data_IF_870859552221
#
_entry.id   IF_870859552221
#
_cell.length_a   1.000
_cell.length_b   1.000
_cell.length_c   1.000
_cell.angle_alpha   90.00
_cell.angle_beta   90.00
_cell.angle_gamma   90.00
#
_symmetry.space_group_name_H-M   'P 1'
#
loop_
_entity.id
_entity.type
_entity.pdbx_description
1 polymer ?
#
# COMPACT_ATOMS: atom_id res chain seq x y z
N UNK A 1 18.87 7.72 -30.69
CA UNK A 1 19.32 9.22 -29.92
C UNK A 1 19.09 9.27 -28.74
N UNK A 2 19.69 9.81 -27.24
CA UNK A 2 18.74 10.44 -26.50
C UNK A 2 17.74 11.58 -26.38
N UNK A 3 16.78 11.35 -26.04
CA UNK A 3 15.94 12.72 -26.59
C UNK A 3 16.69 13.43 -25.69
N UNK A 4 16.92 15.01 -25.80
CA UNK A 4 17.30 16.51 -25.62
C UNK A 4 16.76 16.60 -23.89
N UNK A 5 17.22 16.58 -22.97
CA UNK A 5 16.22 16.90 -21.71
C UNK A 5 15.66 18.03 -22.33
N UNK A 6 14.21 18.72 -22.13
CA UNK A 6 14.23 19.99 -21.74
C UNK A 6 14.65 21.32 -20.97
N UNK A 7 15.45 22.37 -21.57
CA UNK A 7 15.98 23.63 -20.62
C UNK A 7 15.53 23.55 -19.25
N UNK A 8 13.92 23.56 -19.09
CA UNK A 8 13.60 24.11 -17.81
C UNK A 8 13.60 22.93 -16.58
N UNK A 9 14.00 21.58 -17.29
CA UNK A 9 14.62 20.51 -16.48
C UNK A 9 15.82 20.57 -16.03
N UNK A 10 16.69 21.47 -16.86
CA UNK A 10 18.03 21.65 -16.49
C UNK A 10 18.32 22.48 -15.61
N UNK A 11 17.15 23.77 -15.04
CA UNK A 11 17.60 24.50 -14.26
C UNK A 11 17.21 24.05 -12.63
N UNK A 12 17.83 24.88 -12.07
CA UNK A 12 17.56 24.28 -10.78
C UNK A 12 16.54 25.07 -10.15
N UNK A 13 15.71 23.92 -8.84
CA UNK A 13 15.36 24.95 -8.32
C UNK A 13 15.68 26.43 -7.68
N UNK A 14 15.01 27.26 -7.49
CA UNK A 14 15.61 28.74 -6.63
C UNK A 14 15.79 28.01 -5.25
N UNK A 15 17.02 28.28 -4.57
CA UNK A 15 17.07 28.40 -2.83
C UNK A 15 15.89 29.11 -2.19
N UNK A 16 15.44 28.40 -1.15
CA UNK A 16 13.62 29.07 -0.77
C UNK A 16 14.58 30.38 -0.01
N UNK A 17 14.60 31.28 0.10
CA UNK A 17 15.23 32.57 0.45
C UNK A 17 13.63 33.24 1.89
N UNK A 18 13.91 31.58 2.26
CA UNK A 18 13.21 32.40 3.60
C UNK A 18 13.70 33.95 4.92
N UNK A 19 12.85 34.11 5.26
CA UNK A 19 12.81 35.17 6.13
C UNK A 19 12.93 34.63 7.63
N UNK A 20 13.75 35.26 8.55
CA UNK A 20 13.57 34.79 9.87
C UNK A 20 12.94 36.08 10.32
N UNK A 21 12.28 35.55 11.83
CA UNK A 21 11.76 36.84 12.61
C UNK A 21 12.84 37.66 13.25
N UNK A 22 12.55 38.63 13.40
CA UNK A 22 13.90 39.31 13.78
C UNK A 22 14.16 38.98 15.07
N UNK A 23 15.17 39.19 15.90
CA UNK A 23 15.31 39.04 17.23
C UNK A 23 15.47 40.47 17.89
N UNK A 24 15.03 41.58 17.37
CA UNK A 24 14.13 42.80 17.76
C UNK A 24 12.99 42.70 17.84
N UNK A 25 12.11 42.00 17.58
CA UNK A 25 10.57 41.94 17.51
C UNK A 25 10.22 41.56 19.27
N UNK A 26 11.15 40.91 19.49
CA UNK A 26 11.05 41.03 21.31
C UNK A 26 10.59 42.25 21.78
N UNK A 27 11.24 43.67 21.48
CA UNK A 27 11.39 44.74 21.93
C UNK A 27 10.20 45.65 21.39
N UNK A 28 9.38 45.06 20.28
CA UNK A 28 8.48 45.73 19.88
C UNK A 28 7.36 45.70 21.27
N UNK A 29 6.29 46.58 21.12
CA UNK A 29 5.20 46.56 21.42
C UNK A 29 4.46 45.38 20.42
N UNK A 30 3.80 44.80 21.36
CA UNK A 30 2.53 43.32 21.31
C UNK A 30 1.98 43.57 19.31
N UNK A 31 1.19 44.57 19.17
CA UNK A 31 0.68 44.70 18.00
C UNK A 31 1.95 45.08 16.85
N UNK A 32 3.00 45.52 16.96
CA UNK A 32 3.89 45.42 15.96
C UNK A 32 4.54 43.93 15.80
N UNK A 33 4.96 43.92 17.09
CA UNK A 33 5.43 42.05 16.69
C UNK A 33 4.55 40.65 16.15
N UNK A 34 3.00 41.19 16.23
CA UNK A 34 2.08 40.78 15.49
C UNK A 34 2.33 40.58 13.92
N UNK A 35 2.67 42.36 13.65
CA UNK A 35 2.54 42.52 12.34
C UNK A 35 3.37 41.85 11.93
N UNK A 36 4.97 42.63 12.25
CA UNK A 36 6.19 41.42 11.64
C UNK A 36 6.39 39.84 11.68
N UNK A 37 5.26 39.40 12.70
CA UNK A 37 5.64 37.87 12.57
C UNK A 37 4.81 37.43 11.33
N UNK A 38 3.07 37.99 11.31
CA UNK A 38 2.35 38.16 9.85
C UNK A 38 3.20 38.24 8.43
N UNK A 39 4.06 39.31 8.67
CA UNK A 39 4.43 39.70 7.44
C UNK A 39 5.43 38.69 6.85
N UNK A 40 5.98 38.06 8.02
CA UNK A 40 7.20 37.20 7.53
C UNK A 40 6.74 36.01 7.03
N UNK A 41 5.56 35.79 8.00
CA UNK A 41 5.07 33.87 7.42
C UNK A 41 4.36 34.70 6.33
N UNK A 42 3.80 35.38 5.52
CA UNK A 42 2.97 35.43 4.20
C UNK A 42 4.15 35.49 3.49
N UNK A 43 5.35 36.48 3.83
CA UNK A 43 6.38 35.73 2.74
C UNK A 43 6.98 34.34 2.92
N UNK A 44 7.41 33.99 4.07
CA UNK A 44 7.43 32.77 3.56
C UNK A 44 6.80 31.72 3.17
N UNK A 45 5.19 31.86 2.80
CA UNK A 45 4.37 30.84 2.80
C UNK A 45 4.35 31.40 1.58
N UNK A 46 4.33 32.36 1.16
CA UNK A 46 4.68 32.89 -0.94
C UNK A 46 5.38 32.26 -1.43
N UNK A 47 6.80 32.05 -0.90
CA UNK A 47 8.14 31.57 -1.50
C UNK A 47 8.01 30.18 -1.38
N UNK A 48 7.54 29.16 -0.60
CA UNK A 48 7.10 27.84 -0.42
C UNK A 48 6.12 27.50 -1.24
N UNK A 49 4.64 28.75 -1.66
CA UNK A 49 3.65 27.78 -2.60
C UNK A 49 4.51 27.81 -4.26
N UNK A 50 5.41 29.14 -4.41
CA UNK A 50 6.11 29.15 -5.67
C UNK A 50 7.04 27.93 -5.61
N UNK A 51 7.74 27.78 -4.99
CA UNK A 51 8.50 26.34 -4.87
C UNK A 51 8.02 25.08 -5.25
N UNK A 52 6.49 24.80 -4.48
CA UNK A 52 5.56 23.92 -4.62
C UNK A 52 5.48 23.66 -6.34
N UNK A 53 4.75 24.91 -6.37
CA UNK A 53 4.51 25.44 -7.93
C UNK A 53 5.66 24.36 -8.78
N UNK A 54 6.84 25.01 -8.91
CA UNK A 54 7.81 24.81 -10.08
C UNK A 54 8.19 23.37 -9.49
N UNK A 55 7.93 23.02 -8.23
CA UNK A 55 8.44 20.80 -8.30
C UNK A 55 7.14 20.47 -8.97
N UNK A 56 5.86 20.59 -8.55
CA UNK A 56 4.71 19.95 -9.66
C UNK A 56 5.08 20.49 -11.22
N UNK A 57 5.35 21.41 -11.63
CA UNK A 57 5.75 22.20 -13.24
C UNK A 57 6.63 21.07 -13.60
N UNK A 58 7.72 20.78 -12.78
CA UNK A 58 8.99 20.16 -13.39
C UNK A 58 8.71 18.60 -13.15
N UNK A 59 7.75 18.34 -12.14
CA UNK A 59 7.53 16.84 -11.87
C UNK A 59 6.68 16.54 -13.45
N UNK A 60 6.03 17.22 -13.98
CA UNK A 60 4.95 16.79 -15.42
C UNK A 60 5.46 16.67 -16.48
N UNK A 61 6.97 17.71 -16.79
CA UNK A 61 7.89 17.78 -17.67
C UNK A 61 8.60 16.54 -17.60
N UNK A 62 9.06 16.11 -16.64
CA UNK A 62 8.99 15.09 -16.51
C UNK A 62 8.94 13.46 -16.74
N UNK A 63 7.19 13.60 -16.26
CA UNK A 63 6.54 12.52 -16.69
C UNK A 63 6.42 12.61 -18.77
N UNK A 64 6.24 14.04 -19.43
CA UNK A 64 6.11 14.59 -20.33
C UNK A 64 7.75 13.34 -20.84
N UNK A 65 8.46 13.99 -20.66
CA UNK A 65 10.05 13.99 -21.37
C UNK A 65 9.98 11.74 -21.18
N UNK A 66 9.62 11.71 -20.42
CA UNK A 66 9.45 9.84 -20.14
C UNK A 66 8.90 9.25 -21.14
N UNK A 67 7.97 9.70 -21.19
CA UNK A 67 6.36 9.66 -22.26
C UNK A 67 5.55 8.60 -21.25
N UNK A 68 5.63 9.07 -20.10
CA UNK A 68 4.43 8.95 -18.65
C UNK A 68 3.07 9.65 -18.81
N UNK A 69 1.82 9.22 -19.29
CA UNK A 69 0.24 9.74 -19.31
C UNK A 69 0.16 10.08 -17.71
N UNK A 70 0.15 11.40 -17.46
CA UNK A 70 -0.17 11.77 -16.13
C UNK A 70 -1.29 11.75 -15.75
N UNK A 71 -2.56 10.85 -16.23
CA UNK A 71 -3.81 10.35 -16.05
C UNK A 71 -3.74 8.97 -15.72
N UNK A 72 -2.76 8.29 -15.83
CA UNK A 72 -2.16 6.93 -15.67
C UNK A 72 -2.41 6.81 -14.13
N UNK A 73 -2.98 5.63 -13.20
CA UNK A 73 -3.02 5.45 -12.12
C UNK A 73 -2.22 5.55 -11.43
N UNK A 74 -1.10 4.95 -11.78
CA UNK A 74 0.37 4.70 -11.46
C UNK A 74 1.39 5.35 -11.86
N UNK A 75 1.36 6.60 -12.80
CA UNK A 75 1.83 7.57 -13.14
C UNK A 75 3.27 8.26 -12.11
N UNK A 76 3.24 8.64 -11.18
CA UNK A 76 4.19 8.60 -9.89
C UNK A 76 5.16 7.21 -9.53
N UNK A 77 4.49 5.93 -10.27
CA UNK A 77 5.25 5.00 -9.89
C UNK A 77 6.63 4.69 -10.90
N UNK A 78 5.38 4.93 -12.25
CA UNK A 78 6.32 5.21 -13.38
C UNK A 78 7.58 5.83 -13.63
N UNK A 79 6.92 6.82 -12.95
CA UNK A 79 7.78 8.01 -12.91
C UNK A 79 9.63 8.00 -11.85
N UNK A 80 9.02 7.66 -10.63
CA UNK A 80 10.10 7.35 -9.70
C UNK A 80 11.29 5.92 -10.27
N UNK A 81 10.39 5.15 -10.95
CA UNK A 81 11.22 4.09 -11.61
C UNK A 81 11.93 3.73 -12.92
N UNK A 82 11.58 4.96 -13.99
CA UNK A 82 12.07 5.43 -14.76
C UNK A 82 13.22 6.25 -14.31
N UNK A 83 13.44 6.96 -12.93
CA UNK A 83 14.44 8.07 -12.74
C UNK A 83 15.53 6.79 -12.34
N UNK A 84 15.18 5.53 -10.84
CA UNK A 84 15.90 4.84 -10.59
C UNK A 84 16.54 4.25 -11.83
N UNK A 85 15.93 3.67 -12.61
CA UNK A 85 16.82 2.99 -13.46
C UNK A 85 17.73 4.09 -14.69
N UNK A 86 17.71 5.28 -14.41
CA UNK A 86 18.39 6.41 -15.34
C UNK A 86 19.84 6.76 -13.99
N UNK A 87 19.75 7.12 -12.94
CA UNK A 87 20.65 7.33 -11.90
C UNK A 87 21.21 6.28 -10.95
N UNK A 88 20.00 5.62 -10.69
CA UNK A 88 21.01 4.43 -9.64
C UNK A 88 21.74 2.98 -10.12
N UNK A 89 23.05 3.06 -10.06
CA UNK A 89 23.52 1.87 -10.63
C UNK A 89 23.00 0.50 -10.55
N UNK A 90 23.19 -0.31 -11.11
CA UNK A 90 22.50 -1.57 -10.69
C UNK A 90 20.97 -1.85 -10.39
N UNK A 91 20.32 -0.81 -10.44
CA UNK A 91 18.87 -0.87 -9.92
C UNK A 91 18.56 -1.83 -11.13
N UNK A 92 17.52 -2.75 -10.70
CA UNK A 92 16.63 -4.08 -12.23
C UNK A 92 15.66 -3.87 -11.12
N UNK A 93 14.48 -3.50 -11.60
CA UNK A 93 13.27 -4.22 -11.61
C UNK A 93 13.28 -5.59 -11.80
N UNK A 94 12.74 -6.50 -10.50
CA UNK A 94 12.81 -7.61 -10.77
C UNK A 94 11.48 -7.54 -11.24
N UNK A 95 11.59 -8.06 -12.45
CA UNK A 95 9.92 -8.79 -12.65
C UNK A 95 9.87 -9.83 -12.13
N UNK A 96 8.17 -9.64 -11.07
CA UNK A 96 7.39 -11.09 -10.34
C UNK A 96 8.14 -12.40 -10.91
N UNK A 97 8.42 -13.23 -10.28
CA UNK A 97 9.06 -14.71 -10.56
C UNK A 97 7.90 -15.19 -12.04
N UNK A 98 8.38 -15.55 -13.06
CA UNK A 98 7.17 -15.71 -13.87
C UNK A 98 6.82 -17.06 -13.89
N UNK A 99 5.44 -17.23 -13.13
CA UNK A 99 4.95 -19.03 -12.69
C UNK A 99 4.08 -18.53 -12.31
N UNK A 100 3.19 -19.54 -11.92
CA UNK A 100 2.10 -19.61 -10.94
C UNK A 100 2.25 -19.35 -9.84
N UNK A 101 2.43 -18.12 -9.04
CA UNK A 101 2.88 -18.29 -7.51
C UNK A 101 2.08 -19.73 -6.69
N UNK A 102 3.12 -20.75 -6.74
CA UNK A 102 2.65 -21.74 -6.30
C UNK A 102 2.68 -21.81 -4.49
N UNK A 103 2.95 -20.61 -4.25
CA UNK A 103 3.58 -20.31 -2.68
C UNK A 103 2.07 -19.27 -2.56
N UNK A 104 1.12 -19.90 -1.76
CA UNK A 104 -0.04 -18.51 -1.17
C UNK A 104 0.47 -17.61 -0.33
N UNK A 105 -0.05 -16.54 -0.28
CA UNK A 105 0.43 -15.48 0.91
C UNK A 105 0.02 -15.44 1.78
N UNK A 106 0.10 -14.57 3.12
CA UNK A 106 -0.38 -14.82 4.25
C UNK A 106 -1.79 -14.73 4.41
N UNK A 107 -2.55 -13.84 3.79
CA UNK A 107 -3.92 -13.60 3.71
C UNK A 107 -4.49 -15.02 2.95
N UNK A 108 -4.29 -15.26 1.95
CA UNK A 108 -4.80 -16.14 1.17
C UNK A 108 -5.18 -17.49 2.43
N UNK A 109 -3.36 -17.89 3.03
CA UNK A 109 -3.44 -18.98 4.30
C UNK A 109 -4.43 -18.27 4.99
N UNK A 110 -4.46 -17.57 5.69
CA UNK A 110 -5.42 -17.13 6.68
C UNK A 110 -6.96 -17.26 6.40
N UNK A 111 -7.18 -16.68 5.02
CA UNK A 111 -8.11 -17.16 4.37
C UNK A 111 -8.67 -18.24 4.58
N UNK A 112 -8.00 -19.76 4.30
CA UNK A 112 -8.27 -20.96 4.06
C UNK A 112 -8.51 -21.44 5.67
N UNK A 113 -7.16 -21.07 6.35
CA UNK A 113 -7.60 -21.72 7.60
C UNK A 113 -9.16 -21.38 8.03
N UNK A 114 -9.72 -20.05 8.03
CA UNK A 114 -10.77 -19.41 8.51
C UNK A 114 -11.88 -19.89 7.68
N UNK A 115 -11.96 -20.42 6.77
CA UNK A 115 -13.10 -21.26 5.63
C UNK A 115 -13.25 -22.98 6.37
N UNK A 116 -12.10 -23.18 6.34
CA UNK A 116 -11.67 -24.86 7.11
C UNK A 116 -12.27 -24.82 8.31
N UNK A 117 -12.04 -24.07 8.93
CA UNK A 117 -12.55 -23.91 10.81
C UNK A 117 -14.16 -23.45 10.89
N UNK A 118 -14.41 -22.72 10.20
CA UNK A 118 -16.01 -22.35 9.86
C UNK A 118 -16.62 -23.46 9.28
N UNK A 119 -16.31 -24.29 8.24
CA UNK A 119 -16.95 -25.54 7.95
C UNK A 119 -17.08 -26.87 8.80
N UNK A 120 -15.98 -26.39 9.15
CA UNK A 120 -15.65 -28.18 10.53
C UNK A 120 -16.91 -27.23 11.65
N UNK A 121 -16.98 -26.31 12.04
CA UNK A 121 -17.67 -25.55 13.38
C UNK A 121 -19.05 -25.90 12.78
N UNK A 122 -19.87 -25.38 12.07
CA UNK A 122 -20.94 -25.41 11.54
C UNK A 122 -21.74 -26.50 11.03
N UNK A 123 -20.96 -27.75 10.17
CA UNK A 123 -21.17 -28.98 10.34
C UNK A 123 -20.54 -29.89 11.14
N UNK A 124 -21.15 -30.23 11.81
CA UNK A 124 -21.34 -31.56 13.19
C UNK A 124 -19.62 -32.28 12.58
N UNK A 125 -18.44 -31.59 13.14
CA UNK A 125 -17.45 -32.71 12.91
C UNK A 125 -16.65 -33.07 11.74
N UNK A 126 -16.99 -32.53 11.01
CA UNK A 126 -16.31 -32.91 9.50
C UNK A 126 -14.86 -32.74 9.68
N UNK A 127 -14.28 -33.76 9.18
CA UNK A 127 -12.79 -33.96 8.34
C UNK A 127 -12.51 -33.06 8.29
N UNK A 128 -11.37 -32.34 8.04
CA UNK A 128 -10.55 -31.29 7.56
C UNK A 128 -10.94 -31.97 5.99
N UNK A 129 -10.62 -33.00 5.53
CA UNK A 129 -10.59 -33.32 4.07
C UNK A 129 -11.68 -33.11 3.47
N UNK A 130 -12.97 -33.50 4.48
CA UNK A 130 -14.32 -32.95 3.64
C UNK A 130 -14.35 -31.44 3.89
N UNK A 131 -13.86 -30.74 5.10
CA UNK A 131 -14.14 -29.05 4.76
C UNK A 131 -13.44 -29.15 3.30
N UNK A 132 -12.44 -29.21 3.05
CA UNK A 132 -11.64 -29.00 2.03
C UNK A 132 -12.20 -29.57 0.53
N UNK A 133 -13.07 -30.56 0.05
CA UNK A 133 -13.91 -31.05 -0.75
C UNK A 133 -14.85 -29.66 -0.61
N UNK A 134 -15.64 -29.19 0.62
CA UNK A 134 -16.88 -28.46 0.39
C UNK A 134 -16.19 -27.13 -0.14
N UNK A 135 -14.74 -26.98 0.34
CA UNK A 135 -14.48 -25.63 -0.25
C UNK A 135 -14.00 -25.51 -1.56
N UNK A 136 -13.48 -26.35 -2.17
CA UNK A 136 -13.14 -26.62 -3.87
C UNK A 136 -14.71 -26.61 -4.19
N UNK A 137 -15.86 -26.94 -3.95
CA UNK A 137 -16.91 -27.51 -4.60
C UNK A 137 -17.84 -26.26 -4.23
N UNK A 138 -18.08 -25.24 -3.57
CA UNK A 138 -19.15 -24.42 -2.63
C UNK A 138 -18.20 -23.30 -2.88
N UNK A 139 -17.38 -23.03 -2.46
CA UNK A 139 -16.69 -21.92 -1.70
C UNK A 139 -16.05 -21.05 -2.91
N UNK A 140 -14.61 -22.15 -3.54
CA UNK A 140 -13.45 -21.64 -4.20
C UNK A 140 -13.92 -22.44 -5.87
N UNK A 141 -14.75 -22.84 -6.67
CA UNK A 141 -15.22 -23.42 -7.29
C UNK A 141 -14.09 -23.11 -8.69
N UNK A 142 -13.70 -22.11 -8.55
CA UNK A 142 -12.77 -21.46 -9.65
C UNK A 142 -11.52 -21.57 -9.88
N UNK A 143 -10.73 -21.83 -8.25
CA UNK A 143 -9.63 -22.08 -8.17
C UNK A 143 -8.65 -23.31 -8.70
N UNK A 144 -7.70 -23.22 -9.66
CA UNK A 144 -7.17 -24.25 -10.03
C UNK A 144 -6.44 -24.54 -9.20
N UNK A 145 -6.61 -25.31 -7.69
CA UNK A 145 -5.61 -26.05 -7.29
C UNK A 145 -6.52 -27.26 -6.93
N UNK A 146 -5.80 -28.68 -6.23
CA UNK A 146 -6.57 -29.58 -6.07
C UNK A 146 -6.72 -29.98 -4.43
N UNK A 147 -7.77 -30.69 -4.30
CA UNK A 147 -8.44 -31.17 -2.58
C UNK A 147 -6.84 -31.13 -2.25
N UNK A 148 -6.07 -32.22 -2.53
CA UNK A 148 -4.44 -32.41 -1.39
C UNK A 148 -3.71 -30.98 -1.45
N UNK A 149 -3.60 -30.49 -2.75
CA UNK A 149 -3.12 -29.35 -2.06
C UNK A 149 -4.09 -28.30 -1.08
N UNK A 150 -5.26 -27.93 -1.09
CA UNK A 150 -6.02 -27.34 -0.14
C UNK A 150 -5.71 -27.66 1.30
N UNK A 151 -5.62 -29.11 1.63
CA UNK A 151 -5.04 -29.94 2.53
C UNK A 151 -3.31 -29.63 2.78
N UNK A 152 -2.52 -29.69 2.57
CA UNK A 152 -1.56 -29.29 2.49
C UNK A 152 -1.37 -27.75 2.67
N UNK A 153 -2.03 -26.96 2.39
CA UNK A 153 -1.69 -25.75 2.47
C UNK A 153 -2.55 -25.15 3.77
N UNK A 154 -3.24 -25.82 4.14
CA UNK A 154 -4.34 -25.37 5.93
C UNK A 154 -2.98 -26.29 6.70
N UNK A 155 -2.23 -27.46 6.58
CA UNK A 155 -1.90 -27.91 7.13
C UNK A 155 -0.41 -26.93 7.31
N UNK A 156 0.05 -26.29 6.74
CA UNK A 156 1.16 -25.38 6.34
C UNK A 156 0.44 -24.15 7.38
N UNK A 157 -0.52 -23.50 7.08
CA UNK A 157 -1.64 -22.44 7.72
C UNK A 157 -1.28 -23.07 9.15
N UNK A 158 -1.64 -24.10 9.90
CA UNK A 158 -1.47 -24.53 11.03
C UNK A 158 -0.35 -24.38 11.77
N UNK A 159 1.27 -24.75 11.06
CA UNK A 159 1.97 -24.96 11.83
C UNK A 159 2.57 -23.46 12.26
N UNK A 160 2.14 -22.63 10.99
CA UNK A 160 2.52 -21.02 11.77
C UNK A 160 1.85 -20.22 12.56
N UNK A 161 2.78 -20.03 13.23
CA UNK A 161 2.28 -19.61 14.37
C UNK A 161 1.68 -18.27 14.65
N UNK A 162 2.46 -17.38 13.20
CA UNK A 162 1.56 -15.68 13.62
C UNK A 162 0.44 -16.13 12.47
N UNK A 163 -0.11 -17.07 11.92
CA UNK A 163 -1.02 -17.28 10.90
C UNK A 163 -1.90 -17.89 12.41
N UNK A 164 -2.00 -18.64 13.00
CA UNK A 164 -2.71 -19.12 14.17
C UNK A 164 -3.51 -17.89 15.31
N UNK A 165 -2.34 -17.18 15.87
CA UNK A 165 -2.37 -15.81 16.29
C UNK A 165 -3.44 -14.94 15.88
N UNK A 166 -3.23 -14.65 14.62
CA UNK A 166 -4.30 -13.61 13.84
C UNK A 166 -5.69 -14.24 13.75
N UNK A 167 -5.62 -15.73 13.75
CA UNK A 167 -7.03 -16.58 13.45
C UNK A 167 -7.64 -16.30 14.96
N UNK A 168 -7.13 -16.67 16.07
CA UNK A 168 -7.17 -16.97 17.53
C UNK A 168 -7.92 -15.27 17.82
N UNK A 169 -6.93 -13.96 17.50
CA UNK A 169 -7.36 -12.95 17.79
C UNK A 169 -8.67 -12.65 17.05
N UNK A 170 -9.19 -12.82 16.02
CA UNK A 170 -9.91 -12.66 15.00
C UNK A 170 -11.57 -13.43 15.80
N UNK A 171 -11.18 -14.79 15.98
CA UNK A 171 -12.09 -15.55 17.29
C UNK A 171 -12.81 -15.13 17.73
N UNK A 172 -11.73 -14.49 18.77
CA UNK A 172 -11.92 -13.63 20.13
C UNK A 172 -12.56 -12.21 20.37
N UNK A 173 -12.11 -11.75 19.10
CA UNK A 173 -12.97 -10.71 18.74
C UNK A 173 -14.77 -11.23 17.93
N UNK A 174 -15.00 -11.73 17.45
CA UNK A 174 -15.96 -12.38 16.81
C UNK A 174 -17.03 -12.95 18.23
N UNK A 175 -15.79 -13.39 19.38
CA UNK A 175 -16.93 -13.93 20.12
C UNK A 175 -17.50 -13.13 21.14
N UNK A 176 -16.70 -12.01 21.40
CA UNK A 176 -16.93 -10.77 22.51
C UNK A 176 -18.19 -10.05 21.89
N UNK A 177 -18.21 -9.94 20.38
CA UNK A 177 -19.34 -9.51 19.58
C UNK A 177 -20.55 -10.56 19.58
N UNK A 178 -20.22 -11.50 19.89
CA UNK A 178 -21.66 -12.81 19.17
C UNK A 178 -21.65 -12.56 18.14
N UNK A 179 -20.87 -12.39 17.22
CA UNK A 179 -20.87 -12.18 15.65
C UNK A 179 -19.59 -12.41 14.86
N UNK A 180 -19.58 -12.94 13.39
CA UNK A 180 -18.97 -13.29 12.95
C UNK A 180 -18.38 -12.03 11.46
N UNK A 181 -17.70 -10.78 12.43
CA UNK A 181 -17.54 -9.79 11.32
C UNK A 181 -16.38 -9.98 11.14
N UNK A 182 -15.15 -10.37 11.87
CA UNK A 182 -13.83 -10.36 11.82
C UNK A 182 -13.13 -11.20 11.02
N UNK A 183 -14.35 -12.59 10.82
CA UNK A 183 -13.60 -13.33 9.98
C UNK A 183 -14.35 -13.37 8.54
N UNK A 184 -15.44 -12.57 8.19
CA UNK A 184 -15.53 -12.63 7.31
C UNK A 184 -14.92 -11.20 6.35
N UNK A 185 -14.83 -10.38 6.99
CA UNK A 185 -13.57 -9.47 6.66
C UNK A 185 -12.64 -10.00 5.95
N UNK A 186 -12.04 -10.80 6.83
CA UNK A 186 -10.52 -12.05 6.43
C UNK A 186 -10.84 -12.70 5.25
N UNK A 187 -12.15 -13.47 5.16
CA UNK A 187 -12.76 -13.72 3.86
C UNK A 187 -12.96 -13.48 2.68
N UNK A 188 -13.44 -11.64 3.00
CA UNK A 188 -13.45 -11.26 1.96
C UNK A 188 -12.43 -10.44 1.18
N UNK A 189 -11.78 -10.01 2.11
CA UNK A 189 -9.77 -10.22 1.65
C UNK A 189 -9.13 -10.99 0.98
N UNK A 190 -8.97 -12.44 1.25
CA UNK A 190 -8.58 -13.38 0.58
C UNK A 190 -9.04 -13.76 0.18
N UNK A 191 -10.35 -14.08 -0.78
CA UNK A 191 -11.21 -14.80 -1.83
C UNK A 191 -11.98 -14.01 -2.36
N UNK A 192 -12.67 -12.83 -1.92
CA UNK A 192 -13.95 -11.58 -1.86
C UNK A 192 -15.04 -12.78 -1.77
N UNK A 193 -14.90 -13.78 -0.53
CA UNK A 193 -16.06 -14.20 -0.35
C UNK A 193 -16.93 -13.57 1.28
N UNK A 194 -18.05 -13.75 1.17
CA UNK A 194 -18.87 -13.17 2.32
C UNK A 194 -19.80 -14.37 2.61
N UNK A 195 -20.25 -14.60 3.70
CA UNK A 195 -20.79 -16.45 4.49
C UNK A 195 -21.55 -15.59 5.92
#
# INVERSE_FOLDING_TARGET
>A
MKKPKPKPLLERLPFPNLRSISLLSKSLPEEEKLKHEAEVKAHNDAVINNLNELTFFKMFLLMKYHDIDPNHPNHWFLLATKLAQQYEPGFQMQSAPSGRSNKWGFTELLGLFTLVDYICTTKSNLSVSNACSIIKDKYLPDIKVSKKTLENKYLDAKKDTRLVNWYNTALNVDLQNENFVTRNMILKEAFNLEI
#
